data_IF_701251142929
#
_entry.id   IF_701251142929
#
_cell.length_a   1.000
_cell.length_b   1.000
_cell.length_c   1.000
_cell.angle_alpha   90.00
_cell.angle_beta   90.00
_cell.angle_gamma   90.00
#
_symmetry.space_group_name_H-M   'P 1'
#
loop_
_entity.id
_entity.type
_entity.pdbx_description
1 polymer ?
#
# COMPACT_ATOMS: atom_id res chain seq x y z
N UNK A 1 -2.15 -9.59 5.41
CA UNK A 1 -1.63 -8.13 6.23
C UNK A 1 -1.12 -7.48 5.60
N UNK A 2 -0.74 -6.30 4.77
CA UNK A 2 -0.09 -5.54 4.14
C UNK A 2 -0.16 -4.52 5.58
N UNK A 3 1.57 -4.25 6.01
CA UNK A 3 1.94 -3.44 6.96
C UNK A 3 2.42 -2.20 6.18
N UNK A 4 1.43 -1.03 6.27
CA UNK A 4 2.25 0.21 5.35
C UNK A 4 2.14 1.67 6.87
N UNK A 5 2.61 2.30 6.43
CA UNK A 5 2.28 4.00 6.97
C UNK A 5 2.05 5.07 6.06
N UNK A 6 0.84 5.11 5.09
CA UNK A 6 0.72 6.17 5.11
C UNK A 6 0.79 7.47 5.34
N UNK A 7 1.57 8.30 4.38
CA UNK A 7 2.16 9.72 5.19
C UNK A 7 1.53 10.90 4.02
N UNK A 8 1.21 11.76 4.29
CA UNK A 8 1.02 13.16 3.15
C UNK A 8 2.26 13.76 3.61
N UNK A 9 2.98 14.18 2.43
CA UNK A 9 3.91 15.21 2.78
C UNK A 9 3.76 16.17 3.24
N UNK A 10 2.93 16.58 2.59
CA UNK A 10 2.53 18.40 3.14
C UNK A 10 1.11 17.58 3.09
N UNK A 11 0.66 18.56 4.16
CA UNK A 11 -1.09 18.66 4.60
C UNK A 11 -1.58 19.67 5.86
N UNK A 12 -1.79 19.45 6.79
CA UNK A 12 -2.13 19.71 7.93
C UNK A 12 -0.32 20.51 8.50
N UNK A 13 0.43 20.31 7.87
CA UNK A 13 2.29 20.50 8.17
C UNK A 13 2.67 21.01 6.89
N UNK A 14 3.89 21.64 7.44
CA UNK A 14 5.19 22.20 5.66
C UNK A 14 5.54 20.70 5.52
N UNK A 15 6.48 20.75 4.61
CA UNK A 15 7.06 19.62 4.36
C UNK A 15 8.43 19.21 4.79
N UNK A 16 8.80 20.08 5.29
CA UNK A 16 10.14 19.60 6.77
C UNK A 16 9.87 18.70 7.80
N UNK A 17 8.36 19.02 7.85
CA UNK A 17 7.53 18.04 9.08
C UNK A 17 7.70 16.78 8.40
N UNK A 18 7.06 16.95 7.22
CA UNK A 18 6.52 15.37 6.44
C UNK A 18 7.83 14.95 6.07
N UNK A 19 9.13 15.70 6.01
CA UNK A 19 10.24 14.78 6.11
C UNK A 19 11.03 14.01 6.96
N UNK A 20 10.67 14.95 8.22
CA UNK A 20 11.27 14.50 9.65
C UNK A 20 10.50 13.49 10.03
N UNK A 21 9.37 13.26 9.94
CA UNK A 21 8.66 12.14 9.77
C UNK A 21 8.47 11.16 8.83
N UNK A 22 8.94 11.14 7.88
CA UNK A 22 9.13 10.15 6.78
C UNK A 22 10.19 9.24 7.30
N UNK A 23 11.68 10.02 7.80
CA UNK A 23 12.89 9.44 8.23
C UNK A 23 12.48 8.99 9.49
N UNK A 24 11.77 9.32 10.44
CA UNK A 24 11.75 8.57 11.79
C UNK A 24 10.70 7.39 11.57
N UNK A 25 9.45 7.39 10.91
CA UNK A 25 8.45 6.17 9.93
C UNK A 25 9.73 5.00 10.56
N UNK A 26 10.82 5.42 9.01
CA UNK A 26 11.29 4.44 8.07
C UNK A 26 12.52 4.03 8.98
N UNK A 27 12.93 4.84 9.87
CA UNK A 27 13.86 4.20 10.67
C UNK A 27 13.25 3.43 11.88
N UNK A 28 12.05 3.28 12.15
CA UNK A 28 11.58 2.66 13.33
C UNK A 28 10.89 1.37 12.57
N UNK A 29 10.51 1.81 11.35
CA UNK A 29 10.36 0.58 10.79
C UNK A 29 11.24 -0.44 9.89
N UNK A 30 12.39 0.12 9.68
CA UNK A 30 13.46 -0.47 9.29
C UNK A 30 14.11 -1.41 10.32
N UNK A 31 14.04 -1.19 11.61
CA UNK A 31 14.82 -1.81 12.60
C UNK A 31 14.14 -2.85 13.45
N UNK A 32 12.04 -2.25 13.24
CA UNK A 32 10.98 -3.54 13.21
C UNK A 32 11.48 -4.96 12.37
N UNK A 33 11.59 -4.58 10.76
CA UNK A 33 11.94 -5.75 10.21
C UNK A 33 13.50 -6.07 10.62
N UNK A 34 14.41 -5.57 10.75
CA UNK A 34 15.44 -6.30 11.06
C UNK A 34 15.27 -7.27 11.96
N UNK A 35 14.66 -7.16 13.12
CA UNK A 35 14.46 -7.53 14.09
C UNK A 35 13.27 -9.23 14.41
N UNK A 36 12.85 -8.59 13.14
CA UNK A 36 11.36 -9.63 12.63
C UNK A 36 11.48 -10.14 11.42
N UNK A 37 11.57 -11.96 11.57
CA UNK A 37 11.76 -12.95 10.58
C UNK A 37 10.46 -13.04 9.44
N UNK A 38 9.09 -13.14 9.87
CA UNK A 38 7.75 -12.74 9.58
C UNK A 38 7.61 -11.56 8.51
N UNK A 39 7.48 -10.33 9.25
CA UNK A 39 7.48 -8.95 9.29
C UNK A 39 8.10 -8.51 7.67
N UNK A 40 6.88 -7.94 7.05
CA UNK A 40 7.26 -7.24 5.63
C UNK A 40 6.68 -5.84 5.90
N UNK A 41 7.06 -5.00 5.61
CA UNK A 41 6.66 -3.81 5.51
C UNK A 41 6.46 -3.03 3.99
N UNK A 42 5.24 -2.29 3.53
CA UNK A 42 5.23 -2.36 2.55
C UNK A 42 4.96 -0.81 2.44
N UNK A 43 5.78 0.23 1.59
CA UNK A 43 6.05 1.30 1.31
C UNK A 43 5.97 1.63 -0.51
N UNK A 44 5.85 3.26 -0.24
CA UNK A 44 5.62 3.80 -1.79
C UNK A 44 6.65 5.49 -1.03
N UNK A 45 6.66 6.02 -3.12
CA UNK A 45 6.25 6.92 -3.30
C UNK A 45 8.09 8.13 -3.23
N UNK A 46 8.49 8.16 -4.10
CA UNK A 46 9.41 8.34 -4.42
C UNK A 46 9.95 10.14 -3.43
N UNK A 47 9.33 10.21 -3.79
CA UNK A 47 9.50 11.64 -2.35
C UNK A 47 9.73 11.30 -0.96
N UNK A 48 9.49 10.82 -0.58
CA UNK A 48 10.03 9.91 0.76
C UNK A 48 11.25 9.46 0.78
N UNK A 49 11.33 8.27 0.00
CA UNK A 49 12.74 8.05 -0.43
C UNK A 49 13.98 8.70 -0.82
N UNK A 50 13.57 9.74 -1.43
CA UNK A 50 14.16 10.98 -1.66
C UNK A 50 14.95 11.58 -0.25
N UNK A 51 13.95 12.30 0.29
CA UNK A 51 14.23 12.74 1.66
C UNK A 51 14.79 11.78 2.51
N UNK A 52 14.64 10.15 2.20
CA UNK A 52 15.61 9.51 3.50
C UNK A 52 17.17 9.22 3.00
N UNK A 53 17.00 9.46 1.47
CA UNK A 53 18.63 9.26 0.67
C UNK A 53 19.52 10.53 1.05
N UNK A 54 18.93 11.81 1.19
CA UNK A 54 19.67 12.82 1.14
C UNK A 54 19.69 12.92 2.86
N UNK A 55 18.66 12.55 3.29
CA UNK A 55 18.78 13.45 5.13
C UNK A 55 19.60 12.40 5.69
N UNK A 56 18.92 11.05 5.50
CA UNK A 56 19.78 9.78 6.22
C UNK A 56 20.43 8.46 5.16
N UNK A 57 21.39 8.98 4.63
CA UNK A 57 21.82 7.71 3.66
C UNK A 57 22.53 6.42 4.34
N UNK A 58 22.67 6.39 5.37
CA UNK A 58 22.87 5.08 6.31
C UNK A 58 21.56 4.10 6.34
N UNK A 59 20.29 4.87 6.21
CA UNK A 59 18.90 4.50 6.44
C UNK A 59 18.68 4.09 5.06
N UNK A 60 18.99 4.75 4.43
CA UNK A 60 18.32 4.41 2.47
C UNK A 60 19.09 2.81 2.27
N UNK A 61 20.99 2.72 2.74
CA UNK A 61 21.70 1.71 2.23
C UNK A 61 20.82 0.45 3.20
N UNK A 62 20.38 0.51 4.27
CA UNK A 62 19.58 -0.15 5.12
C UNK A 62 18.09 -0.81 4.41
N UNK A 63 17.39 0.23 4.20
CA UNK A 63 16.31 -0.31 3.26
C UNK A 63 16.33 -1.07 2.07
N UNK A 64 17.48 -0.37 1.43
CA UNK A 64 18.15 -1.74 0.31
C UNK A 64 18.55 -2.77 0.86
N UNK A 65 19.35 -2.96 1.75
CA UNK A 65 19.26 -4.77 1.87
C UNK A 65 18.05 -5.12 2.86
N UNK A 66 16.82 -4.19 3.39
CA UNK A 66 16.14 -5.14 3.63
C UNK A 66 14.96 -5.24 2.88
N UNK A 67 15.11 -4.57 1.48
CA UNK A 67 14.28 -4.97 -0.18
C UNK A 67 15.13 -5.86 -0.29
N UNK A 68 16.24 -6.09 -0.36
CA UNK A 68 16.74 -7.66 -1.00
C UNK A 68 16.91 -8.89 -0.39
N UNK A 69 15.93 -8.43 1.41
CA UNK A 69 15.92 -9.31 1.91
C UNK A 69 14.42 -9.81 1.97
N UNK A 70 13.30 -9.07 1.13
CA UNK A 70 12.04 -9.88 1.53
C UNK A 70 11.50 -9.01 2.11
N UNK A 71 11.58 -8.26 3.52
CA UNK A 71 11.42 -7.66 4.26
C UNK A 71 10.82 -6.72 4.52
N UNK A 72 11.08 -5.50 3.07
CA UNK A 72 10.84 -4.15 2.87
C UNK A 72 10.39 -3.87 1.62
N UNK A 73 9.36 -4.18 1.07
CA UNK A 73 8.36 -4.45 -0.47
C UNK A 73 8.52 -2.48 -0.64
N UNK A 74 9.09 -2.62 -1.96
CA UNK A 74 8.41 -1.35 -2.46
C UNK A 74 7.24 -1.11 -3.19
N UNK A 75 5.89 -0.49 -2.70
CA UNK A 75 4.64 -1.25 -3.35
C UNK A 75 4.10 0.26 -3.94
N UNK A 76 3.29 0.00 -5.20
CA UNK A 76 2.66 1.30 -6.12
C UNK A 76 3.39 1.32 -7.12
N UNK A 77 4.60 2.17 -6.79
CA UNK A 77 5.01 2.50 -7.96
C UNK A 77 5.53 3.95 -8.19
N UNK A 78 4.57 4.43 -7.77
CA UNK A 78 4.24 6.33 -8.01
C UNK A 78 5.34 6.84 -7.68
N UNK A 79 5.61 8.06 -8.13
CA UNK A 79 6.66 9.07 -7.52
C UNK A 79 6.16 10.01 -6.06
N UNK A 80 4.54 9.91 -6.18
CA UNK A 80 3.59 10.62 -5.19
C UNK A 80 2.32 9.90 -5.63
N UNK A 81 1.90 9.44 -4.43
CA UNK A 81 0.35 9.27 -4.69
C UNK A 81 -0.41 10.22 -5.05
N UNK A 82 -1.36 10.28 -6.42
CA UNK A 82 -1.49 11.11 -7.30
C UNK A 82 -3.56 11.67 -6.20
N UNK A 83 -3.85 12.56 -6.49
CA UNK A 83 -5.19 12.52 -6.81
C UNK A 83 -5.29 11.78 -8.24
N UNK A 84 -6.65 11.62 -7.80
CA UNK A 84 -7.20 10.31 -9.45
C UNK A 84 -8.09 11.12 -10.16
N UNK A 85 -8.37 12.37 -10.31
CA UNK A 85 -9.31 13.44 -10.95
C UNK A 85 -8.61 14.23 -11.54
N UNK A 86 -8.20 15.10 -10.95
CA UNK A 86 -7.56 16.48 -11.29
C UNK A 86 -6.41 16.60 -12.26
N UNK A 87 -5.49 15.70 -12.13
CA UNK A 87 -4.71 15.80 -12.77
C UNK A 87 -4.52 15.09 -14.33
N UNK A 88 -4.15 15.56 -15.58
CA UNK A 88 -4.13 15.10 -16.70
C UNK A 88 -3.11 14.12 -16.49
N UNK A 89 -3.50 13.01 -18.08
CA UNK A 89 -3.36 12.09 -18.15
C UNK A 89 -1.68 12.32 -18.51
N UNK A 90 -1.52 13.19 -18.77
CA UNK A 90 0.40 13.27 -18.98
C UNK A 90 0.79 12.85 -17.78
N UNK A 91 -0.14 14.06 -16.45
CA UNK A 91 1.07 13.97 -14.98
C UNK A 91 0.57 12.65 -14.32
N UNK A 92 -0.18 11.71 -14.77
CA UNK A 92 -0.18 10.44 -14.44
C UNK A 92 1.02 9.58 -14.96
N UNK A 93 0.88 9.38 -16.72
CA UNK A 93 2.08 8.81 -16.78
C UNK A 93 3.43 9.08 -16.23
N UNK A 94 3.44 10.47 -16.31
CA UNK A 94 5.11 11.00 -15.17
C UNK A 94 4.79 10.42 -14.20
N UNK A 95 3.79 10.59 -13.09
CA UNK A 95 3.68 9.49 -11.80
C UNK A 95 4.57 8.79 -11.92
N UNK A 96 4.05 7.47 -12.90
CA UNK A 96 4.69 6.70 -12.98
C UNK A 96 5.68 6.13 -13.52
N UNK A 97 5.64 6.92 -14.43
CA UNK A 97 7.24 6.75 -15.17
C UNK A 97 8.27 7.25 -14.10
N UNK A 98 8.24 8.33 -13.43
CA UNK A 98 9.45 9.09 -12.83
C UNK A 98 9.77 7.72 -11.70
N UNK A 99 8.81 7.93 -11.00
CA UNK A 99 8.15 6.50 -9.91
C UNK A 99 9.05 5.14 -10.00
N UNK A 100 8.65 4.57 -11.08
CA UNK A 100 8.97 3.09 -11.66
C UNK A 100 10.78 3.69 -12.33
N UNK A 101 11.11 4.38 -12.75
CA UNK A 101 12.57 4.80 -13.29
C UNK A 101 13.34 4.93 -11.47
N UNK A 102 12.78 5.74 -10.82
CA UNK A 102 13.81 5.79 -9.26
C UNK A 102 13.59 4.26 -8.57
N UNK A 103 12.61 3.85 -8.42
CA UNK A 103 13.05 2.47 -7.77
C UNK A 103 13.40 1.43 -8.57
N UNK A 104 13.27 1.64 -9.89
CA UNK A 104 14.31 0.03 -10.85
C UNK A 104 15.63 0.83 -10.23
N UNK A 105 16.27 1.82 -10.74
CA UNK A 105 17.89 2.45 -10.12
C UNK A 105 18.26 2.11 -8.95
N UNK A 106 17.37 2.44 -7.75
CA UNK A 106 17.97 2.44 -6.75
C UNK A 106 17.19 1.03 -5.77
N UNK A 107 16.70 0.56 -6.47
CA UNK A 107 16.18 -0.87 -5.36
C UNK A 107 16.24 -2.05 -6.27
N UNK A 108 16.29 -1.92 -7.72
CA UNK A 108 16.35 -3.10 -8.65
C UNK A 108 14.38 -3.47 -9.14
N UNK A 109 14.18 -3.14 -8.45
CA UNK A 109 12.67 -3.01 -8.42
C UNK A 109 11.64 -2.65 -8.94
N UNK A 110 10.53 -2.87 -9.98
CA UNK A 110 9.47 -2.09 -10.86
C UNK A 110 7.50 -2.61 -10.23
N UNK A 111 7.08 -2.26 -9.19
CA UNK A 111 5.74 -3.14 -8.75
C UNK A 111 5.02 -3.11 -10.07
N UNK A 112 4.11 -3.92 -9.77
CA UNK A 112 2.86 -4.40 -10.86
C UNK A 112 1.52 -4.33 -10.05
N UNK A 113 1.47 -4.12 -8.96
CA UNK A 113 0.25 -3.29 -8.29
C UNK A 113 0.09 -2.17 -8.00
N UNK A 114 -0.37 -0.98 -8.74
CA UNK A 114 -0.51 0.47 -8.17
C UNK A 114 -1.09 0.60 -7.35
N UNK A 115 -1.54 1.71 -6.13
CA UNK A 115 -1.84 1.64 -4.91
C UNK A 115 -1.99 3.13 -4.91
N UNK A 116 -3.61 3.23 -4.29
CA UNK A 116 -4.03 5.00 -3.56
C UNK A 116 -4.75 4.47 -2.54
N UNK A 117 -4.31 4.91 -1.10
CA UNK A 117 -5.28 4.89 -0.18
C UNK A 117 -6.39 5.82 -0.21
N UNK A 118 -5.86 7.35 -0.34
CA UNK A 118 -6.50 8.22 0.23
C UNK A 118 -7.21 9.14 -0.98
N UNK A 119 -7.05 8.75 -2.08
CA UNK A 119 -7.36 9.43 -3.52
C UNK A 119 -9.29 10.15 -3.54
N UNK A 120 -9.59 11.17 -3.35
CA UNK A 120 -10.88 11.65 -3.54
C UNK A 120 -11.70 11.09 -5.13
N UNK A 121 -11.88 9.60 -5.05
CA UNK A 121 -12.41 8.96 -6.41
C UNK A 121 -11.67 8.91 -7.74
N UNK A 122 -11.89 8.27 -8.57
CA UNK A 122 -11.11 7.79 -9.91
C UNK A 122 -11.61 8.23 -11.15
N UNK A 123 -10.85 8.66 -12.02
CA UNK A 123 -11.24 8.84 -13.35
C UNK A 123 -11.15 6.98 -14.04
N UNK A 124 -12.11 7.12 -15.12
CA UNK A 124 -11.77 5.60 -15.70
C UNK A 124 -10.63 5.85 -16.92
N UNK A 125 -9.92 6.68 -17.58
CA UNK A 125 -9.18 6.63 -18.38
C UNK A 125 -7.63 6.34 -17.50
N UNK A 126 -7.83 6.62 -15.77
CA UNK A 126 -6.99 5.72 -15.56
C UNK A 126 -6.25 4.08 -15.59
N UNK A 127 -7.72 3.34 -15.60
CA UNK A 127 -7.35 1.81 -15.95
C UNK A 127 -6.22 2.03 -17.53
N UNK A 128 -6.84 2.82 -18.36
CA UNK A 128 -5.60 2.79 -19.73
C UNK A 128 -4.43 2.97 -19.52
N UNK A 129 -4.18 4.00 -18.71
CA UNK A 129 -2.73 4.61 -18.60
C UNK A 129 -2.30 3.31 -17.53
N UNK A 130 -2.85 2.85 -16.07
CA UNK A 130 -1.82 1.10 -15.29
C UNK A 130 -1.88 0.60 -16.15
N UNK A 131 -2.82 -0.18 -16.93
CA UNK A 131 -2.38 -1.51 -18.03
C UNK A 131 -1.24 -1.03 -18.76
N UNK A 132 -1.73 0.11 -19.40
CA UNK A 132 -0.15 0.33 -20.71
C UNK A 132 1.05 0.85 -20.13
N UNK A 133 0.90 0.67 -18.73
CA UNK A 133 2.42 1.26 -18.25
C UNK A 133 3.31 -0.08 -17.97
N UNK A 134 2.43 -1.24 -17.65
CA UNK A 134 2.68 -2.54 -16.89
C UNK A 134 2.00 -2.82 -15.96
N UNK A 135 1.54 -2.27 -15.02
CA UNK A 135 0.43 -2.54 -13.90
C UNK A 135 -0.76 -3.43 -14.35
N UNK A 136 -0.80 -4.55 -13.71
CA UNK A 136 -1.63 -5.96 -13.70
C UNK A 136 -3.25 -5.79 -13.08
N UNK A 137 -2.30 -5.10 -11.58
CA UNK A 137 -3.12 -4.88 -10.54
C UNK A 137 -3.87 -3.31 -10.08
N UNK A 138 -4.42 -3.44 -8.98
CA UNK A 138 -4.70 -2.02 -8.38
C UNK A 138 -5.70 -2.49 -6.94
N UNK A 139 -4.99 -1.51 -5.75
CA UNK A 139 -5.72 -1.38 -4.70
C UNK A 139 -5.84 0.03 -3.96
N UNK A 140 -7.12 -0.08 -3.84
CA UNK A 140 -7.53 1.45 -3.28
C UNK A 140 -8.79 1.61 -2.23
N UNK A 141 -8.92 2.91 -1.83
CA UNK A 141 -8.99 2.81 -0.57
C UNK A 141 -11.18 3.56 -0.90
N UNK A 142 -10.88 4.71 -1.41
CA UNK A 142 -12.21 5.36 -1.94
C UNK A 142 -12.79 5.44 -3.26
N UNK A 143 -13.26 5.36 -3.12
CA UNK A 143 -14.49 6.07 -2.48
C UNK A 143 -15.30 4.86 -1.57
N UNK A 144 -15.32 5.00 -0.38
CA UNK A 144 -15.69 3.75 0.75
C UNK A 144 -17.10 3.63 0.40
N UNK A 145 -17.81 2.10 0.84
CA UNK A 145 -19.27 0.99 0.62
C UNK A 145 -19.61 2.75 0.64
N UNK A 146 -20.02 3.25 1.87
CA UNK A 146 -20.66 4.08 2.37
C UNK A 146 -21.30 5.40 1.20
N UNK A 147 -20.59 5.29 -0.21
CA UNK A 147 -20.36 6.27 -1.07
C UNK A 147 -20.61 6.03 -2.25
N UNK A 148 -20.06 4.51 -2.29
CA UNK A 148 -20.05 3.72 -3.61
C UNK A 148 -20.64 1.87 -3.34
N UNK A 149 -21.36 2.03 -3.57
CA UNK A 149 -21.95 0.43 -3.20
C UNK A 149 -21.39 -0.40 -4.82
N UNK A 150 -20.48 -1.44 -4.49
CA UNK A 150 -19.48 -2.19 -5.30
C UNK A 150 -20.54 -3.39 -4.88
N UNK A 151 -20.91 -4.59 -6.33
CA UNK A 151 -21.55 -5.49 -5.92
C UNK A 151 -20.36 -6.53 -5.93
N UNK A 152 -18.87 -6.47 -5.76
CA UNK A 152 -17.81 -6.97 -5.11
C UNK A 152 -16.66 -6.13 -4.88
N UNK A 153 -16.16 -6.48 -3.95
CA UNK A 153 -14.38 -5.96 -3.60
C UNK A 153 -13.60 -5.64 -4.91
N UNK A 154 -13.78 -6.85 -5.24
CA UNK A 154 -12.52 -7.99 -5.95
C UNK A 154 -13.36 -7.62 -7.23
N UNK A 155 -12.99 -7.47 -8.49
CA UNK A 155 -13.02 -7.38 -9.82
C UNK A 155 -11.84 -7.13 -11.00
N UNK A 156 -12.77 -6.97 -12.05
CA UNK A 156 -11.99 -6.19 -13.40
C UNK A 156 -12.58 -5.20 -13.51
N UNK A 157 -11.21 -4.15 -13.36
CA UNK A 157 -12.08 -2.49 -13.87
C UNK A 157 -11.81 -2.28 -15.37
N UNK A 158 -12.65 -1.98 -15.96
CA UNK A 158 -12.74 -1.80 -17.99
C UNK A 158 -12.11 -0.05 -18.06
N UNK A 159 -11.14 0.08 -18.80
CA UNK A 159 -11.09 1.52 -19.14
C UNK A 159 -11.96 1.86 -20.35
N UNK A 160 -12.10 3.49 -20.39
CA UNK A 160 -13.16 4.10 -22.05
C UNK A 160 -12.29 2.78 -22.94
N UNK A 161 -11.21 2.50 -23.82
CA UNK A 161 -10.61 2.08 -24.69
C UNK A 161 -10.43 0.33 -24.32
N UNK A 162 -11.25 -0.47 -23.26
CA UNK A 162 -11.32 -1.84 -23.09
C UNK A 162 -10.30 -2.38 -22.46
N UNK A 163 -9.39 -1.34 -22.09
CA UNK A 163 -8.00 -2.03 -21.45
C UNK A 163 -8.64 -2.68 -19.85
N UNK A 164 -7.88 -3.40 -19.46
CA UNK A 164 -8.42 -4.18 -18.32
C UNK A 164 -7.09 -4.42 -16.96
N UNK A 165 -7.75 -3.77 -16.05
CA UNK A 165 -6.87 -3.69 -14.95
C UNK A 165 -7.50 -4.55 -13.82
N UNK A 166 -6.67 -5.44 -12.77
CA UNK A 166 -7.48 -6.19 -11.25
C UNK A 166 -7.29 -5.53 -10.77
N UNK A 167 -8.44 -4.87 -10.30
CA UNK A 167 -9.20 -3.94 -9.18
C UNK A 167 -9.64 -4.57 -7.42
N UNK A 168 -9.10 -3.87 -6.62
CA UNK A 168 -9.64 -4.33 -4.95
C UNK A 168 -10.12 -2.94 -4.68
N UNK A 169 -11.08 -2.96 -3.75
CA UNK A 169 -11.54 -1.82 -2.88
C UNK A 169 -11.27 -2.90 -1.97
N UNK A 170 -9.70 -2.60 -0.83
CA UNK A 170 -9.51 -2.89 0.73
C UNK A 170 -10.87 -2.55 1.65
N UNK A 171 -10.92 -3.46 2.55
CA UNK A 171 -12.08 -3.69 3.04
C UNK A 171 -11.20 -3.22 4.38
N UNK A 172 -12.42 -2.28 5.34
CA UNK A 172 -12.14 -1.26 6.56
C UNK A 172 -11.19 0.20 5.52
N UNK A 173 -10.31 0.04 6.63
CA UNK A 173 -9.24 1.00 6.54
C UNK A 173 -7.78 1.37 6.46
N UNK A 174 -6.99 2.12 5.83
CA UNK A 174 -5.57 1.66 5.46
C UNK A 174 -4.63 1.63 6.47
N UNK A 175 -5.18 2.41 7.93
CA UNK A 175 -4.36 2.36 9.01
C UNK A 175 -5.29 1.71 10.03
N UNK A 176 -4.37 0.99 11.07
CA UNK A 176 -4.72 1.24 12.86
C UNK A 176 -4.30 2.21 13.85
N UNK A 177 -5.20 2.37 14.62
CA UNK A 177 -4.75 3.07 15.63
C UNK A 177 -3.41 2.63 16.39
N UNK A 178 -2.25 3.34 16.92
CA UNK A 178 -0.94 3.10 17.66
C UNK A 178 -1.70 2.39 19.02
N UNK A 179 -0.92 1.23 19.34
CA UNK A 179 -1.14 0.14 19.62
C UNK A 179 -1.97 -0.66 20.24
N UNK A 180 -3.09 -0.86 19.12
CA UNK A 180 -4.17 -1.62 19.21
C UNK A 180 -4.32 -2.03 17.57
N UNK A 181 -3.17 -2.23 17.01
CA UNK A 181 -3.21 -2.74 15.72
C UNK A 181 -4.14 -4.14 15.82
N UNK A 182 -3.26 -5.41 16.75
CA UNK A 182 -3.92 -6.70 17.30
C UNK A 182 -5.47 -6.78 16.84
N UNK A 183 -5.75 -5.93 18.33
CA UNK A 183 -7.78 -5.68 18.45
C UNK A 183 -8.15 -5.34 17.24
N UNK A 184 -8.50 -4.10 16.35
CA UNK A 184 -8.48 -4.12 14.99
C UNK A 184 -8.61 -4.86 13.96
N UNK A 185 -7.40 -5.68 14.34
CA UNK A 185 -7.15 -6.71 13.24
C UNK A 185 -8.04 -7.63 13.40
N UNK A 186 -8.31 -8.11 14.74
CA UNK A 186 -9.07 -9.15 14.64
C UNK A 186 -10.43 -8.72 14.58
N UNK A 187 -11.02 -8.02 14.94
CA UNK A 187 -12.60 -7.12 14.87
C UNK A 187 -12.79 -7.08 13.35
N UNK A 188 -11.77 -6.56 12.52
CA UNK A 188 -11.51 -7.00 11.27
C UNK A 188 -12.11 -8.11 10.37
N UNK A 189 -11.25 -8.97 10.90
CA UNK A 189 -11.26 -10.58 10.84
C UNK A 189 -12.81 -11.07 11.37
N UNK A 190 -13.41 -11.00 12.01
CA UNK A 190 -14.63 -10.91 12.55
C UNK A 190 -15.93 -10.67 11.43
N UNK A 191 -15.28 -9.40 11.01
CA UNK A 191 -16.40 -8.36 10.88
C UNK A 191 -16.55 -8.90 8.77
N UNK A 192 -15.57 -9.50 8.78
CA UNK A 192 -15.24 -10.01 7.36
C UNK A 192 -14.97 -11.39 6.99
N UNK A 193 -16.08 -12.28 8.10
CA UNK A 193 -15.85 -13.48 8.27
C UNK A 193 -16.60 -14.19 6.86
N UNK A 194 -17.19 -14.07 6.18
CA UNK A 194 -17.55 -14.15 5.23
C UNK A 194 -16.88 -14.22 3.41
N UNK A 195 -15.36 -13.49 3.90
CA UNK A 195 -14.62 -13.30 2.78
C UNK A 195 -13.84 -14.90 2.85
N UNK A 196 -13.58 -15.07 2.22
CA UNK A 196 -12.49 -16.58 1.77
C UNK A 196 -10.98 -15.67 2.10
N UNK A 197 -10.87 -14.67 1.20
CA UNK A 197 -9.75 -14.18 1.59
C UNK A 197 -9.80 -12.92 1.21
N UNK A 198 -8.83 -12.00 1.95
CA UNK A 198 -8.92 -10.45 1.98
C UNK A 198 -7.59 -9.60 2.55
N UNK A 199 -7.37 -8.29 1.72
CA UNK A 199 -6.44 -7.50 2.48
C UNK A 199 -6.56 -6.85 3.31
N UNK A 200 -5.62 -7.11 4.73
CA UNK A 200 -5.94 -6.61 5.44
C UNK A 200 -4.72 -5.48 5.73
N UNK A 201 -5.27 -3.80 5.68
CA UNK A 201 -3.76 -3.08 5.89
C UNK A 201 -3.98 -2.62 7.17
N UNK A 202 -2.64 -2.40 8.00
CA UNK A 202 -2.25 -2.12 8.92
C UNK A 202 -1.00 -1.12 9.17
N UNK A 203 -0.76 -0.68 10.67
CA UNK A 203 -0.01 0.52 10.61
C UNK A 203 -0.46 1.58 10.83
N UNK A 204 0.15 2.97 11.50
CA UNK A 204 0.22 4.10 11.87
C UNK A 204 0.14 5.07 10.50
N UNK A 205 -0.05 6.08 10.12
CA UNK A 205 -0.35 6.94 9.13
C UNK A 205 -1.15 7.82 9.17
N UNK A 206 -1.48 8.63 8.26
CA UNK A 206 -1.86 10.04 7.98
C UNK A 206 -0.48 11.13 7.92
N UNK A 207 0.12 10.84 9.06
CA UNK A 207 1.53 11.80 9.46
C UNK A 207 2.38 10.44 9.77
N UNK A 208 2.36 9.35 9.30
CA UNK A 208 3.88 8.25 9.63
C UNK A 208 3.40 7.71 10.56
N UNK A 209 4.45 7.48 11.27
CA UNK A 209 4.76 6.97 12.51
C UNK A 209 5.23 5.58 12.37
N UNK A 210 4.45 5.00 11.62
CA UNK A 210 4.84 3.41 11.56
C UNK A 210 3.87 2.11 12.45
N UNK A 211 3.99 0.78 12.57
CA UNK A 211 3.96 0.50 13.53
C UNK A 211 4.65 0.27 14.84
N UNK A 212 4.24 0.08 15.87
CA UNK A 212 5.32 0.11 16.79
C UNK A 212 5.46 -1.38 17.02
N UNK A 213 6.95 -1.09 18.34
CA UNK A 213 7.57 -2.63 19.06
C UNK A 213 6.47 -3.33 19.31
N UNK A 214 5.20 -2.58 20.38
CA UNK A 214 4.24 -3.38 20.56
C UNK A 214 2.93 -3.73 19.86
N UNK A 215 2.99 -2.95 18.96
CA UNK A 215 1.31 -3.48 17.55
C UNK A 215 2.35 -5.19 16.62
N UNK A 216 3.37 -4.86 16.73
CA UNK A 216 3.99 -6.11 15.69
C UNK A 216 4.15 -7.04 16.65
N UNK A 217 4.55 -7.26 17.76
CA UNK A 217 4.47 -7.89 18.84
C UNK A 217 3.03 -8.33 18.80
N UNK A 218 2.34 -7.89 19.78
CA UNK A 218 0.92 -7.99 19.68
C UNK A 218 0.26 -8.55 18.52
N UNK A 219 0.62 -8.24 17.26
CA UNK A 219 0.15 -8.99 15.54
C UNK A 219 0.41 -10.21 15.94
N UNK A 220 1.92 -10.69 16.11
CA UNK A 220 2.81 -11.82 15.66
C UNK A 220 1.93 -13.36 16.98
N UNK A 221 1.29 -12.20 18.06
CA UNK A 221 0.55 -13.26 19.03
C UNK A 221 -0.64 -13.44 18.41
N UNK A 222 -1.27 -12.64 18.21
CA UNK A 222 -2.57 -13.17 17.05
C UNK A 222 -2.83 -14.17 16.12
N UNK A 223 -1.66 -13.85 15.41
CA UNK A 223 -1.02 -14.86 14.11
C UNK A 223 -0.83 -16.34 15.11
N UNK A 224 0.00 -16.49 15.96
CA UNK A 224 -0.32 -17.76 16.46
C UNK A 224 -0.83 -18.07 17.34
N UNK A 225 -2.46 -17.79 17.58
CA UNK A 225 -3.27 -18.31 18.57
C UNK A 225 -4.23 -18.41 17.36
N UNK A 226 -4.39 -17.56 16.29
CA UNK A 226 -5.49 -17.97 15.25
C UNK A 226 -5.02 -19.29 14.72
N UNK A 227 -6.19 -20.18 14.75
CA UNK A 227 -6.04 -21.45 14.28
C UNK A 227 -6.93 -22.06 13.39
N UNK A 228 -8.45 -21.60 13.24
CA UNK A 228 -9.28 -21.22 12.08
C UNK A 228 -8.78 -20.59 10.62
N UNK A 229 -8.13 -19.63 10.57
CA UNK A 229 -7.79 -18.79 9.21
C UNK A 229 -6.47 -18.63 9.32
N UNK A 230 -5.64 -18.34 7.91
CA UNK A 230 -4.43 -18.20 8.31
C UNK A 230 -3.86 -16.44 8.32
N UNK A 231 -2.99 -16.16 8.97
CA UNK A 231 -3.05 -14.94 8.89
C UNK A 231 -1.58 -14.73 8.70
N UNK A 232 -0.82 -13.99 7.58
CA UNK A 232 0.47 -14.20 6.80
C UNK A 232 0.56 -12.60 6.97
N UNK A 233 1.70 -11.84 7.28
CA UNK A 233 2.74 -10.57 6.34
C UNK A 233 2.58 -10.49 5.13
N UNK A 234 2.24 -9.81 4.39
CA UNK A 234 2.15 -9.97 2.72
C UNK A 234 2.31 -8.61 2.09
N UNK A 235 2.67 -8.65 0.79
CA UNK A 235 2.95 -7.92 0.00
C UNK A 235 1.22 -7.26 -1.17
N UNK A 236 0.67 -6.53 -1.60
CA UNK A 236 -0.19 -6.28 -2.68
C UNK A 236 0.24 -7.21 -3.89
N UNK A 237 1.16 -7.14 -4.41
CA UNK A 237 1.52 -8.25 -5.48
C UNK A 237 0.63 -10.17 -4.84
N UNK A 238 1.59 -9.89 -3.88
CA UNK A 238 0.59 -11.43 -3.64
C UNK A 238 -0.65 -12.21 -3.02
N UNK A 239 -1.06 -10.80 -2.61
CA UNK A 239 -2.44 -10.97 -2.51
C UNK A 239 -3.14 -11.01 -4.19
N UNK A 240 -2.47 -10.29 -4.81
CA UNK A 240 -3.63 -10.21 -5.90
C UNK A 240 -2.59 -11.38 -6.49
N UNK A 241 -1.83 -12.00 -6.62
CA UNK A 241 -1.21 -13.26 -7.55
C UNK A 241 -2.13 -14.34 -6.69
N UNK A 242 -2.67 -14.67 -5.43
CA UNK A 242 -3.60 -15.37 -4.58
C UNK A 242 -5.10 -15.36 -5.26
N UNK A 243 -5.43 -14.22 -5.72
CA UNK A 243 -7.03 -13.91 -6.04
C UNK A 243 -6.79 -14.58 -7.21
N UNK A 244 -7.75 -15.61 -7.52
CA UNK A 244 -8.83 -16.67 -8.51
C UNK A 244 -9.31 -15.71 -9.15
N UNK A 245 -9.85 -14.75 -10.25
CA UNK A 245 -10.60 -13.86 -10.62
C UNK A 245 -11.70 -14.69 -10.79
N UNK A 246 -13.07 -14.31 -10.08
CA UNK A 246 -14.48 -14.88 -9.97
C UNK A 246 -15.20 -13.96 -11.07
N UNK A 247 -15.58 -13.15 -11.23
CA UNK A 247 -16.10 -12.16 -11.84
C UNK A 247 -15.75 -10.87 -12.38
N UNK A 248 -15.95 -10.39 -13.97
CA UNK A 248 -15.46 -9.51 -14.52
C UNK A 248 -16.59 -8.38 -14.07
N UNK A 249 -16.63 -7.33 -13.31
CA UNK A 249 -17.33 -5.86 -13.72
C UNK A 249 -17.07 -4.76 -14.44
N UNK A 250 -17.68 -5.04 -15.35
CA UNK A 250 -18.12 -4.35 -16.55
C UNK A 250 -18.83 -2.89 -15.85
N UNK A 251 -18.19 -2.00 -15.44
CA UNK A 251 -18.84 -0.34 -14.87
C UNK A 251 -19.11 0.14 -16.72
N UNK A 252 -20.50 0.14 -17.08
CA UNK A 252 -20.89 0.97 -18.51
C UNK A 252 -20.84 2.42 -18.00
#
# INVERSE_FOLDING_TARGET
MICNAHLDPVWLWEWEEGAATAISTFRTTAELAENDKAFIFNHNEVTLYKWVQEYEPSLFKKIQKLVKQDKWHIMGGWYLQPDCNMPSGESFVRQILLGNNYFKKHFGVKPKTAINFDPFGHTRGLVQILAKSGYDSYLFGRPTEEWLDLKSHKFIWVGLDGSETMATRFLGWYNTSLGEAAEQIQERIEQNSEHDMFAMLWGVGNHGGGPSKKDLRDVNKLIEKTTDRRIIHSTPENYFKLLNPTTPLRFV
#
